data_IF_284508288168
#
_entry.id   IF_284508288168
#
_cell.length_a   1.000
_cell.length_b   1.000
_cell.length_c   1.000
_cell.angle_alpha   90.00
_cell.angle_beta   90.00
_cell.angle_gamma   90.00
#
_symmetry.space_group_name_H-M   'P 1'
#
loop_
_entity.id
_entity.type
_entity.pdbx_description
1 polymer ?
#
# COMPACT_ATOMS: atom_id res chain seq x y z
N UNK A 1 14.92 -11.84 12.30
CA UNK A 1 16.26 -11.78 11.62
C UNK A 1 16.27 -10.57 10.89
N UNK A 2 17.59 -9.81 11.56
CA UNK A 2 18.09 -8.54 10.78
C UNK A 2 18.26 -8.32 9.39
N UNK A 3 18.17 -9.51 8.76
CA UNK A 3 19.33 -9.53 7.69
C UNK A 3 18.58 -9.76 6.23
N UNK A 4 17.35 -9.79 6.40
CA UNK A 4 16.99 -9.41 4.88
C UNK A 4 16.70 -7.48 4.02
N UNK A 5 17.45 -7.83 3.25
CA UNK A 5 17.72 -6.23 2.66
C UNK A 5 16.31 -5.71 2.01
N UNK A 6 16.22 -4.21 2.31
CA UNK A 6 15.20 -3.86 1.77
C UNK A 6 15.07 -4.03 0.14
N UNK A 7 13.69 -4.79 0.06
CA UNK A 7 13.67 -5.10 -1.65
C UNK A 7 13.22 -3.52 -2.13
N UNK A 8 12.93 -2.98 -1.51
CA UNK A 8 12.72 -1.58 -2.26
C UNK A 8 14.40 -0.82 -2.68
N UNK A 9 15.50 -1.42 -1.76
CA UNK A 9 16.88 -0.05 -2.05
C UNK A 9 17.13 -0.76 -3.43
N UNK A 10 17.27 -1.56 -4.68
CA UNK A 10 17.61 -1.69 -6.04
C UNK A 10 16.89 -0.11 -6.69
N UNK A 11 15.65 0.07 -6.04
CA UNK A 11 14.93 1.10 -6.89
C UNK A 11 15.15 1.97 -6.86
N UNK A 12 16.87 2.83 -6.07
CA UNK A 12 16.60 4.18 -5.66
C UNK A 12 17.99 4.36 -6.34
N UNK A 13 18.19 3.62 -7.30
CA UNK A 13 19.00 4.27 -8.57
C UNK A 13 18.48 5.36 -9.12
N UNK A 14 20.02 6.40 -8.95
CA UNK A 14 19.66 7.67 -9.41
C UNK A 14 19.66 8.39 -10.57
N UNK A 15 18.09 9.43 -10.54
CA UNK A 15 17.84 9.58 -12.25
C UNK A 15 17.09 10.98 -11.33
N UNK A 16 17.59 12.10 -12.08
CA UNK A 16 16.53 13.11 -11.46
C UNK A 16 15.44 13.27 -12.31
N UNK A 17 14.55 12.75 -11.88
CA UNK A 17 13.20 13.69 -11.49
C UNK A 17 12.46 14.39 -11.70
N UNK A 18 12.51 15.37 -12.91
CA UNK A 18 11.83 16.53 -12.82
C UNK A 18 10.82 16.55 -12.68
N UNK A 19 10.14 17.38 -11.03
CA UNK A 19 9.08 17.43 -10.64
C UNK A 19 7.57 16.76 -11.54
N UNK A 20 7.13 16.41 -11.91
CA UNK A 20 5.50 16.44 -12.81
C UNK A 20 4.54 17.26 -12.20
N UNK A 21 4.17 17.87 -12.07
CA UNK A 21 3.61 18.90 -11.48
C UNK A 21 2.07 17.84 -11.52
N UNK A 22 2.08 16.96 -12.00
CA UNK A 22 0.68 16.10 -11.68
C UNK A 22 0.87 15.30 -10.58
N UNK A 23 -0.11 15.41 -9.91
CA UNK A 23 -0.15 15.02 -8.57
C UNK A 23 0.03 13.22 -8.70
N UNK A 24 1.05 12.88 -7.45
CA UNK A 24 0.98 11.67 -8.33
C UNK A 24 0.17 10.73 -7.51
N UNK A 25 -0.13 10.09 -8.61
CA UNK A 25 -1.44 9.14 -8.23
C UNK A 25 -1.24 8.00 -7.14
N UNK A 26 -1.70 7.93 -6.44
CA UNK A 26 -1.86 6.61 -5.76
C UNK A 26 -3.27 5.69 -5.65
N UNK A 27 -3.32 4.69 -5.74
CA UNK A 27 -4.50 3.53 -6.08
C UNK A 27 -4.42 2.87 -5.00
N UNK A 28 -5.64 3.29 -4.35
CA UNK A 28 -6.12 2.33 -2.90
C UNK A 28 -6.76 0.88 -3.72
N UNK A 29 -6.21 0.04 -3.45
CA UNK A 29 -6.61 -1.49 -3.83
C UNK A 29 -8.15 -1.37 -3.56
N UNK A 30 -8.88 -1.41 -3.81
CA UNK A 30 -10.21 -1.81 -3.11
C UNK A 30 -11.47 -1.64 -3.98
N UNK A 31 -12.44 -2.80 -4.50
CA UNK A 31 -13.80 -2.36 -4.88
C UNK A 31 -14.81 -1.75 -4.02
N UNK A 32 -14.32 -1.04 -2.65
CA UNK A 32 -15.77 -0.65 -2.13
C UNK A 32 -15.35 0.78 -1.98
N UNK A 33 -16.03 1.87 -2.50
CA UNK A 33 -15.78 3.18 -3.05
C UNK A 33 -16.17 4.00 -1.54
N UNK A 34 -17.11 3.35 -0.38
CA UNK A 34 -17.20 4.08 0.78
C UNK A 34 -16.01 3.96 1.61
N UNK A 35 -14.87 2.67 1.18
CA UNK A 35 -13.41 2.94 2.12
C UNK A 35 -12.93 3.47 1.43
N UNK A 36 -12.45 3.61 0.10
CA UNK A 36 -12.06 5.12 -0.75
C UNK A 36 -12.41 6.09 -0.28
N UNK A 37 -13.49 6.42 -0.14
CA UNK A 37 -14.30 8.34 0.37
C UNK A 37 -13.37 8.13 1.85
N UNK A 38 -13.72 7.38 2.71
CA UNK A 38 -12.83 7.39 3.71
C UNK A 38 -11.60 7.70 3.93
N UNK A 39 -10.64 6.76 3.77
CA UNK A 39 -9.35 7.04 3.37
C UNK A 39 -8.89 8.37 3.06
N UNK A 40 -9.63 8.65 1.69
CA UNK A 40 -9.20 10.16 1.46
C UNK A 40 -9.48 11.23 2.34
N UNK A 41 -10.55 11.16 3.08
CA UNK A 41 -10.93 11.86 4.07
C UNK A 41 -9.90 12.06 5.06
N UNK A 42 -9.44 10.75 5.79
CA UNK A 42 -8.63 10.39 6.90
C UNK A 42 -7.06 11.07 6.02
N UNK A 43 -6.69 10.84 5.38
CA UNK A 43 -5.40 11.33 5.01
C UNK A 43 -4.96 12.72 4.28
N UNK A 44 -6.73 13.25 4.21
CA UNK A 44 -6.91 14.93 3.84
C UNK A 44 -6.78 15.66 5.30
N UNK A 45 -7.66 14.75 6.62
CA UNK A 45 -7.44 15.61 7.57
C UNK A 45 -6.53 15.57 8.03
N UNK A 46 -5.08 15.27 7.66
CA UNK A 46 -4.19 15.31 8.63
C UNK A 46 -3.30 16.73 8.65
N UNK A 47 -2.43 17.11 10.05
CA UNK A 47 -1.76 18.48 10.04
C UNK A 47 -0.50 18.95 8.73
N UNK A 48 -0.73 17.95 7.55
CA UNK A 48 0.17 18.47 6.77
C UNK A 48 -0.35 18.34 5.33
N UNK A 49 -0.46 19.42 4.66
CA UNK A 49 -1.40 18.84 3.22
C UNK A 49 -0.56 17.75 2.75
N UNK A 50 -1.46 16.77 2.06
CA UNK A 50 -1.52 15.36 1.49
C UNK A 50 -1.35 15.63 0.25
N UNK A 51 0.15 15.61 -0.83
CA UNK A 51 0.33 15.66 -2.05
C UNK A 51 0.12 15.06 -3.18
N UNK A 52 -1.02 13.99 -2.86
CA UNK A 52 -1.05 12.96 -3.12
C UNK A 52 -2.55 12.97 -3.96
N UNK A 53 -2.84 12.46 -5.02
CA UNK A 53 -4.04 12.53 -5.14
C UNK A 53 -4.56 10.46 -5.51
N UNK A 54 -5.49 10.67 -4.61
CA UNK A 54 -5.66 9.41 -4.03
C UNK A 54 -6.96 8.11 -5.16
N UNK A 55 -6.88 7.18 -5.95
CA UNK A 55 -7.81 7.05 -6.61
C UNK A 55 -7.99 5.32 -6.51
N UNK A 56 -9.16 4.55 -6.45
CA UNK A 56 -9.14 3.28 -6.23
C UNK A 56 -9.28 2.16 -7.62
N UNK A 57 -8.93 1.21 -7.24
CA UNK A 57 -9.27 -0.19 -8.72
C UNK A 57 -9.41 -0.94 -7.50
N UNK A 58 -10.27 -1.88 -8.32
CA UNK A 58 -10.23 -3.72 -7.71
C UNK A 58 -9.29 -4.39 -8.77
N UNK A 59 -8.83 -4.84 -7.83
CA UNK A 59 -7.80 -5.96 -8.35
C UNK A 59 -7.91 -6.99 -7.69
N UNK A 60 -7.79 -8.18 -8.43
CA UNK A 60 -8.53 -9.54 -8.04
C UNK A 60 -6.69 -10.14 -7.38
N UNK A 61 -6.61 -10.15 -5.99
CA UNK A 61 -5.13 -10.31 -5.41
C UNK A 61 -5.29 -11.76 -4.90
N UNK A 62 -4.41 -12.89 -4.76
CA UNK A 62 -4.63 -13.99 -3.81
C UNK A 62 -4.13 -13.27 -2.53
N UNK A 63 -5.22 -14.44 -1.87
CA UNK A 63 -5.50 -14.07 -0.20
C UNK A 63 -3.86 -14.89 0.27
N UNK A 64 -2.94 -14.22 0.80
CA UNK A 64 -1.77 -15.41 1.43
C UNK A 64 -1.68 -15.17 2.57
N UNK A 65 -0.96 -16.27 2.98
CA UNK A 65 -1.29 -16.88 4.40
C UNK A 65 0.29 -16.90 5.06
N UNK A 66 0.75 -16.66 6.65
CA UNK A 66 1.28 -16.76 6.45
C UNK A 66 1.75 -15.32 7.99
N UNK A 67 3.21 -15.10 7.66
CA UNK A 67 3.31 -13.88 8.64
C UNK A 67 2.88 -12.16 8.22
N UNK A 68 1.82 -11.82 9.12
CA UNK A 68 1.50 -10.36 8.46
C UNK A 68 2.30 -9.63 7.83
N UNK A 69 3.28 -9.07 7.97
CA UNK A 69 4.30 -8.51 7.47
C UNK A 69 5.26 -8.65 6.17
N UNK A 70 5.08 -10.11 5.42
CA UNK A 70 5.31 -10.67 4.52
C UNK A 70 4.00 -10.64 3.78
N UNK A 71 2.55 -10.80 4.33
CA UNK A 71 1.86 -10.64 3.75
C UNK A 71 0.89 -10.01 3.13
N UNK A 72 1.21 -8.53 4.04
CA UNK A 72 1.22 -7.40 3.40
C UNK A 72 2.11 -6.88 2.18
N UNK A 73 2.70 -7.14 2.55
CA UNK A 73 4.51 -6.59 1.63
C UNK A 73 4.25 -7.20 0.44
N UNK A 74 3.52 -8.76 0.11
CA UNK A 74 3.90 -9.44 -0.84
C UNK A 74 2.47 -9.42 -1.32
N UNK A 75 1.26 -8.84 -0.83
CA UNK A 75 -0.10 -7.98 -1.37
C UNK A 75 0.05 -6.80 -1.84
N UNK A 76 1.19 -5.82 -1.48
CA UNK A 76 1.11 -4.37 -2.12
C UNK A 76 1.89 -4.46 -3.43
N UNK A 77 2.96 -5.73 -3.67
CA UNK A 77 3.74 -5.53 -4.77
C UNK A 77 3.33 -6.37 -6.14
N UNK A 78 2.24 -7.05 -5.26
CA UNK A 78 1.11 -8.03 -6.44
C UNK A 78 0.14 -6.60 -7.14
N UNK A 79 -0.27 -6.03 -6.11
CA UNK A 79 -1.22 -5.09 -6.44
C UNK A 79 -0.39 -3.83 -7.44
N UNK A 80 0.83 -3.40 -7.40
CA UNK A 80 1.23 -2.78 -7.47
C UNK A 80 1.70 -3.44 -9.21
N UNK A 81 2.21 -4.07 -9.26
CA UNK A 81 2.79 -5.01 -10.52
C UNK A 81 1.05 -5.02 -11.50
N UNK A 82 0.33 -5.67 -10.85
CA UNK A 82 -1.55 -5.23 -12.01
C UNK A 82 -1.59 -3.98 -12.10
N UNK A 83 -1.28 -3.11 -10.90
CA UNK A 83 -1.81 -1.73 -10.99
C UNK A 83 -0.92 -0.97 -12.35
N UNK A 84 0.58 -1.10 -12.37
CA UNK A 84 1.58 -0.84 -12.83
C UNK A 84 1.65 0.51 -12.40
N UNK A 85 1.93 1.18 -11.01
CA UNK A 85 1.87 1.95 -10.49
C UNK A 85 2.00 2.16 -8.97
N UNK A 86 2.30 3.39 -8.34
CA UNK A 86 2.27 3.54 -6.77
C UNK A 86 0.65 2.89 -6.27
N UNK A 87 0.54 1.85 -4.92
CA UNK A 87 -0.48 1.37 -4.56
C UNK A 87 -0.59 1.71 -3.24
N UNK A 88 -1.49 1.28 -2.48
CA UNK A 88 -1.92 1.14 -0.93
C UNK A 88 -2.78 0.08 -0.76
N UNK A 89 -2.56 -0.90 0.13
CA UNK A 89 -3.61 -2.10 0.02
C UNK A 89 -3.90 -2.32 1.20
N UNK A 90 -4.67 -3.03 1.77
CA UNK A 90 -5.42 -2.88 3.38
C UNK A 90 -5.24 -4.37 4.18
N UNK A 91 -4.57 -4.57 4.90
CA UNK A 91 -4.69 -6.40 5.20
C UNK A 91 -5.01 -5.82 6.94
N UNK A 92 -6.02 -6.51 7.34
CA UNK A 92 -6.47 -6.37 8.98
C UNK A 92 -6.32 -7.91 9.49
N UNK A 93 -5.96 -8.14 10.73
CA UNK A 93 -6.38 -9.41 11.40
C UNK A 93 -6.89 -8.95 13.39
N UNK A 94 -7.16 -10.00 13.44
CA UNK A 94 -7.65 -9.99 14.81
C UNK A 94 -6.99 -11.13 15.15
N UNK A 95 -6.37 -10.64 16.25
CA UNK A 95 -4.90 -11.31 16.98
C UNK A 95 -4.95 -12.07 18.62
N UNK A 96 -5.72 -13.11 18.72
CA UNK A 96 -5.16 -13.61 20.53
C UNK A 96 -4.40 -13.61 21.12
N UNK A 97 -3.50 -12.77 22.28
CA UNK A 97 -2.83 -12.99 22.35
C UNK A 97 -2.53 -14.63 23.58
N UNK A 98 -4.00 -14.97 23.87
CA UNK A 98 -3.76 -16.29 24.70
C UNK A 98 -3.18 -17.67 23.56
N UNK A 99 -3.71 -17.04 22.43
CA UNK A 99 -3.46 -18.05 20.81
C UNK A 99 -2.32 -18.34 20.42
N UNK A 100 -0.91 -17.27 21.10
CA UNK A 100 -0.21 -16.72 20.40
C UNK A 100 0.02 -15.88 18.95
N UNK A 101 -1.30 -15.10 19.37
CA UNK A 101 -1.20 -14.33 18.44
C UNK A 101 -2.15 -14.43 17.02
N UNK A 102 -2.41 -15.35 17.32
CA UNK A 102 -3.70 -16.44 16.26
C UNK A 102 -5.33 -15.74 16.19
#
# INVERSE_FOLDING_TARGET
DPTMPDPFSASRIGGGRKARADSQTITFVTGNKKKAEEVKRILASGSTDFPYQITNHKVDLPELQGDPIFIAKEKAALAAKEVNGAVITEDTSLCFTALNDL
#
